data_IF_996512362100
#
_entry.id   IF_996512362100
#
_cell.length_a   1.000
_cell.length_b   1.000
_cell.length_c   1.000
_cell.angle_alpha   90.00
_cell.angle_beta   90.00
_cell.angle_gamma   90.00
#
_symmetry.space_group_name_H-M   'P 1'
#
loop_
_entity.id
_entity.type
_entity.pdbx_description
1 polymer ?
#
# COMPACT_ATOMS: atom_id res chain seq x y z
N UNK A 1 11.17 22.70 8.95
CA UNK A 1 11.33 21.37 9.45
C UNK A 1 10.14 20.18 8.73
N UNK A 2 10.47 19.59 7.85
CA UNK A 2 9.78 18.47 6.93
C UNK A 2 8.62 17.88 8.00
N UNK A 3 7.54 17.37 7.91
CA UNK A 3 6.49 16.61 8.32
C UNK A 3 6.42 15.34 7.43
N UNK A 4 6.49 14.52 7.81
CA UNK A 4 5.76 13.32 7.82
C UNK A 4 3.90 13.15 7.55
N UNK A 5 3.66 12.52 6.49
CA UNK A 5 3.06 12.57 6.20
C UNK A 5 2.52 11.31 7.07
N UNK A 6 1.33 11.35 8.08
CA UNK A 6 0.84 10.29 8.24
C UNK A 6 -0.98 8.93 7.66
N UNK A 7 -1.22 10.39 7.03
CA UNK A 7 -2.59 9.54 6.08
C UNK A 7 -2.35 10.38 4.77
N UNK A 8 -2.72 9.34 4.15
CA UNK A 8 -3.24 10.12 2.70
C UNK A 8 -4.25 9.35 2.02
N UNK A 9 -5.13 10.44 1.21
CA UNK A 9 -6.13 9.75 0.76
C UNK A 9 -6.30 9.61 -0.66
N UNK A 10 -6.96 8.70 -1.25
CA UNK A 10 -7.07 8.15 -2.82
C UNK A 10 -8.39 8.69 -3.32
N UNK A 11 -8.47 9.49 -4.16
CA UNK A 11 -9.97 9.97 -4.72
C UNK A 11 -9.69 9.13 -6.35
N UNK A 12 -11.81 9.12 -6.20
CA UNK A 12 -11.51 8.93 -8.04
C UNK A 12 -11.70 9.85 -8.08
N UNK A 13 -11.94 10.39 -9.94
CA UNK A 13 -12.24 11.27 -10.88
C UNK A 13 -13.29 11.99 -10.55
N UNK A 14 -14.58 11.69 -9.73
CA UNK A 14 -15.45 12.59 -9.06
C UNK A 14 -14.99 13.67 -7.60
N UNK A 15 -13.41 13.32 -7.27
CA UNK A 15 -13.72 14.02 -6.15
C UNK A 15 -13.71 12.82 -4.76
N UNK A 16 -14.70 11.76 -5.18
CA UNK A 16 -15.06 10.96 -3.82
C UNK A 16 -13.69 10.30 -3.31
N UNK A 17 -13.72 9.68 -2.45
CA UNK A 17 -13.01 9.40 -1.49
C UNK A 17 -12.45 8.05 -1.31
N UNK A 18 -12.05 6.65 -2.19
CA UNK A 18 -12.54 5.79 -2.08
C UNK A 18 -12.05 5.02 -1.10
N UNK A 19 -10.64 5.56 -0.93
CA UNK A 19 -9.67 4.75 0.24
C UNK A 19 -9.13 5.39 1.16
N UNK A 20 -8.34 5.15 2.31
CA UNK A 20 -7.48 6.29 3.12
C UNK A 20 -6.48 5.41 3.50
N UNK A 21 -5.09 5.57 3.18
CA UNK A 21 -4.06 4.88 4.20
C UNK A 21 -3.44 5.75 4.59
N UNK A 22 -3.36 4.84 6.26
CA UNK A 22 -2.87 5.33 7.45
C UNK A 22 -1.39 4.49 7.84
N UNK A 23 -0.78 5.42 8.75
CA UNK A 23 0.84 4.79 8.60
C UNK A 23 -0.08 4.29 10.35
N UNK A 24 -0.16 2.93 10.39
CA UNK A 24 -0.35 2.80 11.75
C UNK A 24 0.49 2.40 12.69
N UNK A 25 1.95 1.72 12.59
CA UNK A 25 2.57 1.60 13.85
C UNK A 25 4.23 1.68 12.75
N UNK A 26 4.97 2.19 13.54
CA UNK A 26 6.32 2.04 13.51
C UNK A 26 7.51 1.11 14.19
N UNK A 27 7.86 0.09 13.63
CA UNK A 27 8.92 -0.21 15.17
C UNK A 27 10.46 -0.57 14.09
N UNK A 28 11.65 -0.95 14.68
CA UNK A 28 12.24 -0.75 14.03
C UNK A 28 12.49 -1.77 12.86
N UNK A 29 11.39 -2.95 12.85
CA UNK A 29 11.83 -4.41 11.94
C UNK A 29 11.20 -4.45 10.89
N UNK A 30 9.70 -3.71 11.38
CA UNK A 30 8.67 -4.07 10.00
C UNK A 30 7.75 -2.42 10.24
N UNK A 31 7.49 -2.13 9.23
CA UNK A 31 6.37 -1.35 9.16
C UNK A 31 4.67 -1.45 9.00
N UNK A 32 4.15 -1.08 9.43
CA UNK A 32 2.69 -1.47 9.70
C UNK A 32 1.63 -0.20 8.94
N UNK A 33 0.58 -0.63 7.77
CA UNK A 33 -0.12 0.04 7.47
C UNK A 33 -1.49 -0.29 7.31
N UNK A 34 -2.64 0.76 7.42
CA UNK A 34 -3.91 -0.01 7.15
C UNK A 34 -4.33 1.21 6.30
N UNK A 35 -5.54 0.48 5.58
CA UNK A 35 -6.06 1.11 4.23
C UNK A 35 -7.37 1.09 4.69
N UNK A 36 -8.17 2.14 4.30
CA UNK A 36 -9.64 2.21 4.68
C UNK A 36 -10.38 2.04 3.84
N UNK A 37 -11.06 0.95 3.26
CA UNK A 37 -11.98 1.25 1.96
C UNK A 37 -13.31 1.38 2.06
N UNK A 38 -13.79 2.57 1.52
CA UNK A 38 -14.93 3.23 1.48
C UNK A 38 -16.15 1.99 1.29
N UNK A 39 -16.17 1.24 0.22
CA UNK A 39 -16.85 0.42 0.26
C UNK A 39 -16.66 -1.42 0.42
N UNK A 40 -15.41 -1.50 1.16
CA UNK A 40 -15.29 -2.72 1.51
C UNK A 40 -14.22 -3.15 2.77
N UNK A 41 -13.65 -3.88 3.32
CA UNK A 41 -13.43 -4.77 4.09
C UNK A 41 -11.91 -3.04 4.30
N UNK A 42 -11.40 -3.24 5.92
CA UNK A 42 -9.96 -2.45 6.24
C UNK A 42 -9.13 -3.22 5.78
N UNK A 43 -7.81 -2.81 5.38
CA UNK A 43 -6.87 -3.78 4.49
C UNK A 43 -5.46 -3.35 5.51
N UNK A 44 -4.84 -4.49 5.26
CA UNK A 44 -3.85 -4.29 6.59
C UNK A 44 -2.36 -4.51 5.42
N UNK A 45 -1.26 -3.22 5.52
CA UNK A 45 0.31 -3.76 4.87
C UNK A 45 0.83 -4.57 5.81
N UNK A 46 1.32 -5.24 5.17
CA UNK A 46 2.80 -5.62 6.10
C UNK A 46 3.86 -6.42 5.62
N UNK A 47 5.09 -5.58 5.96
CA UNK A 47 6.61 -6.10 5.35
C UNK A 47 7.20 -5.01 4.93
N UNK A 48 8.27 -4.95 4.17
CA UNK A 48 9.18 -4.04 4.24
C UNK A 48 8.68 -2.66 3.09
N UNK A 49 8.13 -1.67 2.82
CA UNK A 49 7.60 -1.10 2.43
C UNK A 49 8.53 -0.27 1.06
N UNK A 50 10.01 0.05 2.08
CA UNK A 50 10.78 0.93 1.70
C UNK A 50 11.77 -0.31 0.53
N UNK A 51 11.71 -1.31 0.63
CA UNK A 51 12.83 -2.65 0.00
C UNK A 51 11.60 -3.30 -1.28
N UNK A 52 10.29 -3.12 -1.18
CA UNK A 52 9.09 -3.22 -2.05
C UNK A 52 8.84 -4.51 -2.08
N UNK A 53 9.26 -5.13 -0.62
CA UNK A 53 8.81 -7.09 -0.76
C UNK A 53 7.32 -6.75 0.36
N UNK A 54 6.22 -6.91 0.28
CA UNK A 54 5.36 -6.37 1.30
C UNK A 54 3.56 -7.23 0.42
N UNK A 55 3.26 -7.40 1.70
CA UNK A 55 1.74 -8.34 1.11
C UNK A 55 0.50 -7.05 1.76
N UNK A 56 -0.65 -6.59 0.71
CA UNK A 56 -2.03 -6.20 1.63
C UNK A 56 -3.13 -7.36 1.56
N UNK A 57 -3.43 -7.07 2.82
CA UNK A 57 -4.06 -8.52 3.37
C UNK A 57 -5.24 -8.04 3.66
N UNK A 58 -6.46 -8.67 3.56
CA UNK A 58 -8.55 -8.28 4.19
C UNK A 58 -8.65 -8.48 5.36
N UNK A 59 -7.76 -9.55 6.22
CA UNK A 59 -7.82 -9.89 7.22
C UNK A 59 -8.02 -11.93 7.33
N UNK A 60 -8.73 -12.03 5.74
CA UNK A 60 -8.49 -13.37 5.47
C UNK A 60 -7.41 -13.98 4.79
N UNK A 61 -7.29 -12.98 3.25
CA UNK A 61 -6.05 -13.73 2.56
C UNK A 61 -5.34 -12.51 2.07
N UNK A 62 -4.22 -12.45 1.22
CA UNK A 62 -3.68 -11.79 0.47
C UNK A 62 -4.84 -11.26 -0.88
N UNK A 63 -4.74 -10.32 -0.58
CA UNK A 63 -5.37 -9.69 -1.66
C UNK A 63 -4.52 -8.74 -2.76
N UNK A 64 -3.48 -8.47 -2.87
CA UNK A 64 -1.89 -8.37 -3.61
C UNK A 64 -0.76 -8.17 -2.77
N UNK A 65 -0.03 -8.66 -3.17
CA UNK A 65 2.06 -8.20 -3.23
C UNK A 65 2.63 -7.89 -3.87
N UNK A 66 3.77 -6.83 -3.27
CA UNK A 66 4.75 -6.63 -4.19
C UNK A 66 5.76 -6.97 -4.17
N UNK A 67 6.22 -7.63 -5.01
CA UNK A 67 7.95 -7.81 -4.93
C UNK A 67 8.63 -7.71 -6.08
N UNK A 68 10.31 -7.64 -5.56
CA UNK A 68 10.76 -7.10 -6.83
C UNK A 68 11.01 -8.40 -7.51
N UNK A 69 11.29 -9.49 -6.81
CA UNK A 69 11.45 -11.01 -7.57
C UNK A 69 10.41 -10.98 -9.01
N UNK A 70 9.34 -10.77 -9.35
CA UNK A 70 8.74 -10.35 -10.62
C UNK A 70 9.09 -9.72 -11.51
N UNK A 71 10.21 -9.04 -11.50
CA UNK A 71 10.91 -8.26 -12.18
C UNK A 71 12.78 -8.57 -11.78
N UNK A 72 12.98 -8.58 -13.18
CA UNK A 72 14.77 -8.63 -13.65
C UNK A 72 15.20 -7.59 -13.60
N UNK A 73 14.42 -6.41 -14.19
CA UNK A 73 15.51 -5.41 -14.19
C UNK A 73 15.43 -5.10 -13.26
N UNK A 74 17.08 -4.19 -12.68
CA UNK A 74 17.24 -3.06 -11.54
C UNK A 74 15.86 -2.72 -11.70
N UNK A 75 15.34 -2.37 -9.72
CA UNK A 75 15.09 -0.67 -9.70
C UNK A 75 13.62 -1.21 -9.76
N UNK A 76 13.09 -2.18 -10.30
CA UNK A 76 11.97 -2.25 -10.64
C UNK A 76 10.88 -3.52 -10.14
N UNK A 77 9.67 -3.43 -9.44
CA UNK A 77 9.14 -4.10 -8.74
C UNK A 77 7.43 -4.69 -9.45
N UNK A 78 7.23 -5.48 -8.62
CA UNK A 78 6.07 -6.04 -9.56
C UNK A 78 5.14 -6.16 -8.81
N UNK A 79 3.54 -6.30 -8.55
CA UNK A 79 2.06 -6.24 -7.86
C UNK A 79 1.41 -7.15 -8.84
N UNK A 80 1.11 -8.03 -7.66
CA UNK A 80 0.63 -8.94 -8.30
C UNK A 80 -0.87 -9.11 -7.65
N UNK A 81 -2.34 -9.00 -7.99
CA UNK A 81 -3.06 -8.52 -7.47
C UNK A 81 -4.12 -9.98 -7.45
N UNK A 82 -5.25 -10.48 -6.27
CA UNK A 82 -5.68 -11.27 -6.35
C UNK A 82 -6.90 -11.66 -7.04
N UNK A 83 -7.71 -12.71 -7.91
CA UNK A 83 -8.68 -12.15 -8.41
C UNK A 83 -9.50 -12.00 -7.63
N UNK A 84 -10.66 -11.58 -8.69
CA UNK A 84 -11.76 -10.45 -7.71
C UNK A 84 -11.58 -8.91 -7.07
N UNK A 85 -10.29 -8.45 -7.01
CA UNK A 85 -9.71 -7.59 -6.25
C UNK A 85 -10.05 -6.23 -7.51
N UNK A 86 -10.47 -5.11 -7.33
CA UNK A 86 -10.01 -3.57 -8.10
C UNK A 86 -8.06 -3.83 -8.51
N UNK A 87 -7.84 -3.65 -9.25
CA UNK A 87 -6.39 -3.59 -9.81
C UNK A 87 -5.75 -2.30 -9.67
N UNK A 88 -6.82 -1.11 -9.74
CA UNK A 88 -6.79 0.00 -10.74
C UNK A 88 -6.69 0.61 -8.72
N UNK A 89 -7.43 0.17 -7.39
CA UNK A 89 -7.45 0.40 -6.46
C UNK A 89 -6.06 0.08 -5.74
N UNK A 90 -5.61 -0.97 -5.93
CA UNK A 90 -4.68 -1.72 -5.24
C UNK A 90 -3.47 -1.30 -6.03
N UNK A 91 -2.97 -0.61 -7.21
CA UNK A 91 -2.04 0.14 -7.91
C UNK A 91 -1.93 1.65 -7.33
N UNK A 92 -3.03 2.19 -6.94
CA UNK A 92 -2.86 3.45 -6.38
C UNK A 92 -2.60 3.16 -4.89
N UNK A 93 -3.17 2.60 -4.14
CA UNK A 93 -2.45 1.69 -2.62
C UNK A 93 -0.76 1.75 -2.94
N UNK A 94 -0.58 0.61 -3.48
CA UNK A 94 1.14 0.61 -3.86
C UNK A 94 1.54 1.54 -4.26
N UNK A 95 0.95 2.66 -5.31
CA UNK A 95 1.65 4.15 -5.44
C UNK A 95 1.95 4.98 -3.71
N UNK A 96 0.75 5.09 -3.87
CA UNK A 96 0.29 5.86 -2.29
C UNK A 96 1.48 5.09 -0.96
N UNK A 97 1.55 4.23 -0.93
CA UNK A 97 2.53 3.71 -0.10
C UNK A 97 3.76 4.16 -0.22
N UNK A 98 4.24 3.89 -1.52
CA UNK A 98 5.84 3.95 -1.90
C UNK A 98 6.14 5.45 -1.48
N UNK A 99 4.74 6.61 -2.23
CA UNK A 99 5.46 8.25 -1.67
C UNK A 99 5.29 8.06 -0.53
N UNK A 100 4.66 7.86 0.39
CA UNK A 100 4.72 7.83 2.36
C UNK A 100 5.69 7.16 2.96
N UNK A 101 6.03 6.11 1.99
CA UNK A 101 7.24 5.41 2.45
C UNK A 101 8.89 6.33 2.17
N UNK A 102 8.78 6.63 1.04
CA UNK A 102 9.90 7.75 0.81
C UNK A 102 9.61 8.75 1.25
N UNK A 103 8.69 9.58 2.03
CA UNK A 103 8.47 10.61 3.17
C UNK A 103 9.30 10.51 3.91
N UNK A 104 9.12 9.18 4.67
CA UNK A 104 9.17 8.73 5.55
C UNK A 104 11.18 8.80 6.07
N UNK A 105 11.60 8.40 5.33
CA UNK A 105 13.30 8.57 5.45
C UNK A 105 14.09 9.82 5.69
#
# INVERSE_FOLDING_TARGET
>A
MARVRDTMEIEDPGGRTVATVKKALITPLRDRWTVKVADGPDLDVKGNIVDHEYTVEDGRSTVAEVSKKWFRIADTYGVEVAPGQDPALMLAVTAVLDQMAHEAR
#
